data_IF_627662014425
#
_entry.id   IF_627662014425
#
_cell.length_a   1.000
_cell.length_b   1.000
_cell.length_c   1.000
_cell.angle_alpha   90.00
_cell.angle_beta   90.00
_cell.angle_gamma   90.00
#
_symmetry.space_group_name_H-M   'P 1'
#
loop_
_entity.id
_entity.type
_entity.pdbx_description
1 polymer ?
#
# COMPACT_ATOMS: atom_id res chain seq x y z
N UNK A 1 -9.75 -16.46 9.08
CA UNK A 1 -8.63 -16.80 8.42
C UNK A 1 -7.58 -15.57 8.26
N UNK A 2 -7.04 -14.95 8.85
CA UNK A 2 -6.34 -13.28 8.04
C UNK A 2 -4.97 -14.27 6.90
N UNK A 3 -5.42 -14.32 5.72
CA UNK A 3 -3.86 -14.68 5.18
C UNK A 3 -3.75 -13.22 4.27
N UNK A 4 -2.53 -13.74 3.48
CA UNK A 4 -1.79 -12.35 2.49
C UNK A 4 -2.77 -12.22 1.38
N UNK A 5 -3.57 -13.15 0.75
CA UNK A 5 -4.54 -13.58 -0.12
C UNK A 5 -5.50 -12.30 -0.17
N UNK A 6 -6.36 -12.59 1.55
CA UNK A 6 -7.31 -11.24 1.49
C UNK A 6 -6.72 -9.96 1.74
N UNK A 7 -5.41 -9.76 1.97
CA UNK A 7 -5.19 -8.22 1.83
C UNK A 7 -4.89 -7.86 0.51
N UNK A 8 -4.21 -8.95 -0.37
CA UNK A 8 -4.10 -8.91 -1.73
C UNK A 8 -5.50 -8.79 -2.50
N UNK A 9 -6.70 -9.12 -1.88
CA UNK A 9 -7.77 -9.15 -2.58
C UNK A 9 -8.53 -7.50 -2.29
N UNK A 10 -8.07 -7.25 -1.07
CA UNK A 10 -8.66 -6.27 -0.72
C UNK A 10 -7.75 -4.78 -1.41
N UNK A 11 -6.45 -5.04 -1.35
CA UNK A 11 -5.74 -4.18 -2.56
C UNK A 11 -6.19 -3.55 -3.94
N UNK A 12 -6.52 -5.51 -4.43
CA UNK A 12 -7.18 -5.47 -5.93
C UNK A 12 -8.70 -4.59 -5.88
N UNK A 13 -9.32 -4.93 -4.96
CA UNK A 13 -10.74 -4.43 -4.87
C UNK A 13 -10.68 -2.45 -5.02
N UNK A 14 -9.55 -2.15 -4.19
CA UNK A 14 -9.19 0.09 -4.06
C UNK A 14 -8.82 0.37 -5.44
N UNK A 15 -8.35 -1.11 -6.06
CA UNK A 15 -7.20 -0.42 -7.34
C UNK A 15 -8.22 -0.43 -8.36
N UNK A 16 -9.35 -1.53 -8.39
CA UNK A 16 -10.15 -1.76 -9.52
C UNK A 16 -10.82 -0.07 -9.67
N UNK A 17 -10.92 0.81 -8.71
CA UNK A 17 -11.77 1.87 -8.48
C UNK A 17 -10.84 2.93 -8.47
N UNK A 18 -9.12 2.89 -8.57
CA UNK A 18 -8.14 4.02 -8.41
C UNK A 18 -7.86 4.16 -10.42
N UNK A 19 -7.96 5.68 -10.04
CA UNK A 19 -7.42 6.34 -11.92
C UNK A 19 -5.98 5.91 -11.89
N UNK A 20 -5.12 6.50 -10.61
CA UNK A 20 -3.49 5.95 -10.62
C UNK A 20 -3.52 4.98 -9.08
N UNK A 21 -2.40 4.32 -9.66
CA UNK A 21 -1.67 3.52 -8.47
C UNK A 21 -0.10 3.75 -8.92
N UNK A 22 0.70 3.86 -7.75
CA UNK A 22 1.87 3.83 -7.37
C UNK A 22 2.47 2.91 -6.33
N UNK A 23 3.18 1.94 -6.82
CA UNK A 23 3.66 1.37 -5.75
C UNK A 23 5.32 1.34 -5.61
N UNK A 24 5.96 1.45 -4.40
CA UNK A 24 7.58 1.72 -4.28
C UNK A 24 7.55 0.64 -2.84
N UNK A 25 8.96 0.66 -2.98
CA UNK A 25 9.75 -0.29 -1.80
C UNK A 25 8.85 -0.21 -0.57
N UNK A 26 8.40 0.70 0.33
CA UNK A 26 7.61 0.54 1.46
C UNK A 26 5.92 0.68 1.77
N UNK A 27 5.87 1.98 0.44
CA UNK A 27 4.62 2.21 -0.23
C UNK A 27 3.63 1.80 -1.18
N UNK A 28 2.34 1.85 -1.10
CA UNK A 28 1.26 1.93 -1.86
C UNK A 28 0.54 2.62 -2.47
N UNK A 29 0.30 3.38 -2.84
CA UNK A 29 -0.61 4.78 -3.23
C UNK A 29 -1.43 4.59 -4.23
N UNK A 30 -2.60 4.23 -3.93
CA UNK A 30 -4.24 4.58 -5.35
C UNK A 30 -4.82 5.96 -4.84
N UNK A 31 -5.33 6.62 -5.92
CA UNK A 31 -5.54 7.71 -6.38
C UNK A 31 -6.88 7.86 -7.16
N UNK A 32 -7.97 8.74 -6.98
CA UNK A 32 -8.83 9.25 -8.00
C UNK A 32 -9.46 10.66 -7.59
N UNK A 33 -10.20 10.81 -8.64
CA UNK A 33 -11.16 12.09 -8.49
C UNK A 33 -12.59 12.28 -7.60
N UNK A 34 -13.35 11.05 -7.73
CA UNK A 34 -14.58 10.87 -7.35
C UNK A 34 -14.26 9.95 -5.71
N UNK A 35 -14.43 10.38 -4.66
CA UNK A 35 -14.67 10.36 -3.34
C UNK A 35 -16.17 9.02 -3.82
N UNK A 36 -16.54 8.24 -3.07
CA UNK A 36 -18.24 7.33 -2.88
C UNK A 36 -17.97 6.42 -1.48
N UNK A 37 -19.15 5.79 -1.25
CA UNK A 37 -19.80 4.96 -0.01
C UNK A 37 -18.84 3.65 -0.68
N UNK A 38 -18.53 3.24 -1.80
CA UNK A 38 -18.07 2.06 -1.97
C UNK A 38 -16.38 2.14 -1.89
N UNK A 39 -15.52 3.30 -2.00
CA UNK A 39 -14.40 3.64 -1.59
C UNK A 39 -14.12 3.36 -0.17
N UNK A 40 -15.26 4.43 0.86
CA UNK A 40 -14.81 4.01 2.27
C UNK A 40 -15.01 2.88 2.33
N UNK A 41 -15.77 1.99 2.17
CA UNK A 41 -16.08 0.20 2.07
C UNK A 41 -14.75 -0.17 1.77
N UNK A 42 -14.38 -0.30 0.90
CA UNK A 42 -13.46 -0.96 0.43
C UNK A 42 -12.20 -0.61 1.65
N UNK A 43 -11.75 0.59 1.66
CA UNK A 43 -10.75 1.12 2.81
C UNK A 43 -10.70 0.93 3.92
N UNK A 44 -12.17 0.47 4.94
CA UNK A 44 -12.67 -0.03 5.83
C UNK A 44 -11.97 -1.33 5.71
N UNK A 45 -12.51 -2.03 4.63
CA UNK A 45 -12.55 -3.20 4.70
C UNK A 45 -10.78 -3.86 4.38
N UNK A 46 -9.75 -2.73 3.84
CA UNK A 46 -8.59 -3.10 3.36
C UNK A 46 -7.99 -2.45 4.85
N UNK A 47 -8.14 -1.72 6.08
CA UNK A 47 -7.57 -1.48 7.48
C UNK A 47 -8.08 -2.42 8.46
N UNK A 48 -9.30 -3.64 8.02
CA UNK A 48 -9.50 -4.54 8.63
C UNK A 48 -8.23 -5.30 8.44
N UNK A 49 -8.07 -5.96 7.03
CA UNK A 49 -7.21 -6.76 6.73
C UNK A 49 -6.02 -6.53 6.71
N UNK A 50 -5.43 -5.47 6.81
CA UNK A 50 -3.98 -5.02 7.60
C UNK A 50 -4.05 -4.75 9.19
N UNK A 51 -4.87 -4.44 9.64
CA UNK A 51 -5.09 -4.54 11.79
C UNK A 51 -3.91 -5.93 12.22
N UNK A 52 -4.40 -7.08 11.91
CA UNK A 52 -3.52 -8.08 12.63
C UNK A 52 -1.94 -8.30 11.96
N UNK A 53 -1.83 -7.13 10.62
CA UNK A 53 -0.53 -7.47 10.33
C UNK A 53 0.35 -6.09 10.87
N UNK A 54 -0.49 -5.60 12.30
CA UNK A 54 -0.01 -4.22 12.36
C UNK A 54 0.28 -3.25 11.71
N UNK A 55 -0.09 -2.93 10.27
CA UNK A 55 0.08 -2.07 9.44
C UNK A 55 -1.22 -1.40 9.34
N UNK A 56 -1.52 0.02 9.36
CA UNK A 56 -2.85 0.63 9.09
C UNK A 56 -3.02 1.60 7.82
N UNK A 57 -3.40 1.77 7.21
CA UNK A 57 -3.74 2.48 5.57
C UNK A 57 -3.78 4.11 5.94
N UNK A 58 -3.63 4.58 5.60
CA UNK A 58 -4.36 5.96 5.86
C UNK A 58 -5.07 6.49 4.68
N UNK A 59 -6.16 7.20 4.67
CA UNK A 59 -7.43 7.87 3.76
C UNK A 59 -7.05 9.22 4.13
N UNK A 60 -6.94 9.92 2.63
CA UNK A 60 -7.16 11.44 2.26
C UNK A 60 -8.19 11.48 1.32
N UNK A 61 -9.09 12.66 1.77
CA UNK A 61 -10.43 13.27 1.16
C UNK A 61 -10.29 14.66 1.37
N UNK A 62 -10.47 15.30 -0.11
CA UNK A 62 -10.07 17.10 -0.27
C UNK A 62 -8.29 16.93 -0.04
N UNK A 63 -8.36 18.27 -0.65
CA UNK A 63 -6.97 19.18 0.36
C UNK A 63 -6.67 19.28 1.76
N UNK A 64 -7.71 18.48 2.12
CA UNK A 64 -7.67 19.61 4.06
C UNK A 64 -7.90 18.34 4.76
N UNK A 65 -7.91 16.76 4.17
CA UNK A 65 -8.51 16.23 5.56
C UNK A 65 -7.04 14.98 5.71
N UNK A 66 -6.30 14.55 6.59
CA UNK A 66 -6.15 13.32 7.25
C UNK A 66 -6.69 12.82 8.12
N UNK A 67 -7.73 11.96 7.82
CA UNK A 67 -8.50 10.96 9.21
C UNK A 67 -9.39 10.34 8.50
N UNK A 68 -9.75 9.27 9.68
CA UNK A 68 -10.85 8.10 9.03
C UNK A 68 -11.91 9.00 8.76
N UNK A 69 -12.53 9.09 7.56
CA UNK A 69 -13.84 9.64 7.40
C UNK A 69 -14.76 8.55 7.64
N UNK A 70 -15.97 9.31 8.95
CA UNK A 70 -16.95 8.15 9.23
C UNK A 70 -17.99 8.35 8.28
N UNK A 71 -19.39 6.83 8.45
CA UNK A 71 -19.94 6.38 7.30
C UNK A 71 -21.05 8.03 7.11
N UNK A 72 -21.42 8.71 8.89
CA UNK A 72 -22.22 9.92 8.73
C UNK A 72 -21.32 11.54 7.75
N UNK A 73 -19.71 11.00 7.77
CA UNK A 73 -19.10 12.54 7.09
C UNK A 73 -19.57 12.41 5.82
N UNK A 74 -20.19 11.50 5.00
CA UNK A 74 -19.66 10.26 3.57
C UNK A 74 -20.47 12.19 2.48
N UNK A 75 -21.51 12.44 2.99
CA UNK A 75 -22.13 13.39 1.89
C UNK A 75 -21.18 14.74 2.05
N UNK A 76 -20.20 15.10 2.62
CA UNK A 76 -19.16 16.16 2.60
C UNK A 76 -18.30 16.09 1.71
N UNK A 77 -17.92 14.38 1.66
CA UNK A 77 -16.67 14.01 1.00
C UNK A 77 -17.10 13.41 -0.40
N UNK A 78 -18.58 13.12 -0.75
CA UNK A 78 -18.58 12.22 -1.89
C UNK A 78 -18.34 13.33 -3.30
N UNK A 79 -17.62 13.24 -4.01
CA UNK A 79 -17.47 13.46 -5.53
C UNK A 79 -15.92 14.43 -5.52
N UNK A 80 -15.37 14.05 -3.84
CA UNK A 80 -13.90 14.92 -4.15
C UNK A 80 -12.50 13.78 -4.19
N UNK A 81 -11.76 14.66 -4.49
CA UNK A 81 -10.65 13.47 -4.71
C UNK A 81 -9.66 13.08 -3.72
N UNK A 82 -9.56 11.27 -3.55
CA UNK A 82 -9.05 10.90 -2.69
C UNK A 82 -8.02 10.31 -2.60
N UNK A 83 -7.26 9.93 -1.36
CA UNK A 83 -5.82 8.83 -1.37
C UNK A 83 -6.01 7.85 -0.76
N UNK A 84 -5.66 6.89 -0.86
CA UNK A 84 -4.75 5.75 0.15
C UNK A 84 -3.76 5.77 0.37
N UNK A 85 -3.16 5.62 1.57
CA UNK A 85 -1.50 4.86 1.58
C UNK A 85 -1.27 3.75 2.30
N UNK A 86 -0.93 3.31 1.71
CA UNK A 86 -0.41 1.45 2.91
C UNK A 86 0.90 1.65 2.93
N UNK A 87 1.36 1.40 3.90
CA UNK A 87 2.82 1.48 4.42
C UNK A 87 2.93 0.01 4.82
N UNK A 88 4.08 -0.84 3.75
CA UNK A 88 4.19 -1.94 3.62
C UNK A 88 5.48 -2.43 4.54
N UNK A 89 6.18 -1.82 5.29
CA UNK A 89 7.49 -2.34 5.69
C UNK A 89 7.42 -3.26 7.02
N UNK A 90 6.04 -3.23 8.00
CA UNK A 90 5.86 -3.90 9.03
C UNK A 90 5.09 -5.17 8.18
N UNK A 91 4.46 -4.72 7.06
CA UNK A 91 4.01 -6.59 6.68
C UNK A 91 5.20 -7.29 6.14
N UNK A 92 6.13 -6.35 5.56
CA UNK A 92 7.04 -7.34 4.80
C UNK A 92 8.05 -7.94 5.40
N UNK A 93 8.00 -6.76 6.96
CA UNK A 93 8.81 -8.01 8.29
C UNK A 93 8.23 -9.09 8.72
N UNK A 94 7.11 -9.12 8.31
CA UNK A 94 6.49 -10.48 9.26
C UNK A 94 6.63 -11.61 8.19
N UNK A 95 7.18 -11.17 6.86
CA UNK A 95 7.16 -12.14 5.61
C UNK A 95 8.92 -12.48 5.57
N UNK A 96 9.55 -11.93 6.46
CA UNK A 96 11.03 -12.35 6.17
C UNK A 96 11.12 -14.08 6.66
N UNK A 97 12.15 -14.79 5.94
CA UNK A 97 12.20 -15.87 6.03
C UNK A 97 13.51 -16.49 6.72
N UNK A 98 14.44 -15.31 6.65
CA UNK A 98 15.64 -15.17 7.51
C UNK A 98 15.94 -13.80 8.46
N UNK A 99 16.63 -14.41 9.29
CA UNK A 99 17.44 -13.19 10.34
C UNK A 99 18.40 -12.39 9.30
N UNK A 100 17.86 -10.60 9.52
CA UNK A 100 19.20 -10.35 9.48
C UNK A 100 18.95 -9.67 7.46
N UNK A 101 18.01 -10.21 7.09
CA UNK A 101 17.39 -10.33 5.32
C UNK A 101 16.46 -8.77 5.31
N UNK A 102 16.45 -8.10 4.17
CA UNK A 102 15.27 -7.61 4.35
C UNK A 102 14.33 -7.64 3.20
N UNK A 103 13.26 -7.76 3.20
CA UNK A 103 12.13 -8.46 3.07
C UNK A 103 11.44 -6.73 2.27
N UNK A 104 11.06 -6.95 1.02
CA UNK A 104 10.43 -6.41 0.29
C UNK A 104 8.78 -6.71 -0.52
N UNK A 105 7.90 -6.49 -0.04
CA UNK A 105 6.65 -6.77 -1.14
C UNK A 105 6.01 -6.65 -1.87
N UNK A 106 5.66 -6.66 -3.29
CA UNK A 106 4.89 -5.85 -4.28
C UNK A 106 3.52 -6.21 -4.74
N UNK A 107 2.52 -6.00 -4.67
CA UNK A 107 1.25 -6.33 -4.97
C UNK A 107 0.84 -6.43 -6.54
N UNK A 108 2.12 -6.46 -7.18
CA UNK A 108 1.99 -6.41 -8.41
C UNK A 108 3.23 -6.64 -9.15
N UNK A 109 3.34 -7.62 -10.05
CA UNK A 109 4.94 -8.06 -10.95
C UNK A 109 5.36 -7.37 -11.90
N UNK A 110 4.39 -6.31 -12.29
CA UNK A 110 4.38 -5.25 -13.45
C UNK A 110 5.23 -3.94 -12.54
N UNK A 111 4.72 -3.73 -11.27
CA UNK A 111 5.22 -2.58 -10.34
C UNK A 111 6.92 -2.88 -9.73
N UNK A 112 6.76 -4.16 -9.66
CA UNK A 112 8.13 -4.48 -8.91
C UNK A 112 8.95 -4.79 -10.37
N UNK A 113 8.64 -4.49 -11.25
CA UNK A 113 9.12 -4.65 -13.03
C UNK A 113 10.01 -3.31 -12.73
N UNK A 114 8.89 -2.31 -12.86
CA UNK A 114 8.83 -0.91 -13.23
C UNK A 114 10.00 -0.93 -12.01
N UNK A 115 9.81 -0.44 -10.97
CA UNK A 115 10.68 -0.63 -9.60
C UNK A 115 12.02 -0.79 -9.99
N UNK A 116 12.10 -1.99 -10.36
CA UNK A 116 13.51 -2.82 -10.26
C UNK A 116 14.04 -2.36 -11.60
N UNK A 117 13.79 -1.51 -12.23
CA UNK A 117 14.49 -0.90 -13.80
C UNK A 117 14.77 0.42 -13.31
N UNK A 118 14.51 0.93 -12.17
CA UNK A 118 15.04 2.00 -12.03
C UNK A 118 15.90 2.37 -10.59
N UNK A 119 16.01 1.04 -10.20
CA UNK A 119 16.97 0.94 -9.21
C UNK A 119 18.35 1.12 -9.80
N UNK A 120 19.24 1.94 -9.23
CA UNK A 120 21.11 1.67 -9.42
C UNK A 120 21.68 0.73 -8.32
N UNK A 121 21.98 -0.87 -8.64
CA UNK A 121 22.18 -1.63 -7.54
C UNK A 121 23.41 -1.21 -7.18
N UNK A 122 24.63 -0.17 -7.50
CA UNK A 122 25.22 0.05 -7.02
C UNK A 122 25.55 1.03 -6.41
N UNK A 123 24.34 1.57 -5.92
CA UNK A 123 24.03 3.57 -5.11
C UNK A 123 23.67 2.13 -3.01
N UNK A 124 24.36 2.82 -2.47
CA UNK A 124 25.05 2.12 -1.26
C UNK A 124 24.53 3.23 -0.28
N UNK A 125 23.83 4.61 -0.02
CA UNK A 125 24.11 5.56 0.83
C UNK A 125 22.27 5.99 0.61
N UNK A 126 21.64 6.15 1.79
CA UNK A 126 20.48 7.35 2.53
C UNK A 126 19.42 7.15 1.34
N UNK A 127 19.39 6.10 0.94
CA UNK A 127 17.98 5.40 -0.47
C UNK A 127 16.56 4.91 -0.07
N UNK A 128 15.96 5.49 -0.38
CA UNK A 128 14.49 4.35 0.15
C UNK A 128 14.48 3.03 -0.19
N UNK A 129 16.06 2.55 -0.73
CA UNK A 129 16.09 1.87 -1.39
C UNK A 129 17.04 0.39 -0.88
N UNK A 130 16.44 -0.60 -0.90
CA UNK A 130 17.55 -2.15 -0.29
C UNK A 130 19.13 -1.48 -0.45
N UNK A 131 19.67 -1.66 0.41
CA UNK A 131 21.01 -2.22 1.03
C UNK A 131 21.95 -3.41 -0.31
N UNK A 132 21.54 -3.15 -1.20
CA UNK A 132 21.87 -5.27 -1.84
C UNK A 132 23.12 -5.47 -1.90
N UNK A 133 23.83 -4.75 -0.87
CA UNK A 133 25.37 -5.79 -0.20
C UNK A 133 24.92 -6.63 0.94
N UNK A 134 23.64 -6.38 1.67
CA UNK A 134 22.97 -7.02 2.52
C UNK A 134 21.90 -8.32 1.64
N UNK A 135 21.24 -9.17 2.11
CA UNK A 135 20.48 -10.19 1.71
C UNK A 135 19.11 -9.76 1.48
N UNK A 136 18.61 -9.54 0.21
CA UNK A 136 17.58 -8.90 -0.05
C UNK A 136 16.45 -10.18 -0.37
N UNK A 137 15.27 -10.32 -0.15
CA UNK A 137 13.84 -11.18 -0.19
C UNK A 137 12.96 -10.28 -1.15
N UNK A 138 12.32 -10.44 -2.35
CA UNK A 138 11.25 -9.26 -2.91
C UNK A 138 10.09 -10.78 -3.18
N UNK A 139 9.04 -10.10 -2.08
CA UNK A 139 8.03 -11.23 -2.35
C UNK A 139 7.00 -10.69 -3.27
N UNK A 140 5.88 -11.07 -4.30
CA UNK A 140 5.33 -10.71 -5.31
C UNK A 140 3.61 -11.36 -4.96
N UNK A 141 2.99 -10.65 -4.66
CA UNK A 141 1.78 -11.38 -4.60
C UNK A 141 0.76 -11.59 -6.45
#
# INVERSE_FOLDING_TARGET
MNSTQSIIEAVVALEALAQQVEEQTYRLRLEGDSFSADILRRYQSLQEQLAPWGATPSLLVSESGVGNVEPDELEFYEGQPWRVVVGKETIAQKLSLREGEKTILFFSVERMTKWAKSLDPFSHADSIEPDFSRPVTVRVA
#
